data_IF_942214123618
#
_entry.id   IF_942214123618
#
_cell.length_a   1.000
_cell.length_b   1.000
_cell.length_c   1.000
_cell.angle_alpha   90.00
_cell.angle_beta   90.00
_cell.angle_gamma   90.00
#
_symmetry.space_group_name_H-M   'P 1'
#
loop_
_entity.id
_entity.type
_entity.pdbx_description
1 polymer ?
#
# COMPACT_ATOMS: atom_id res chain seq x y z
N UNK A 1 18.55 -12.12 -28.10
CA UNK A 1 18.27 -11.90 -28.12
C UNK A 1 17.15 -11.10 -27.62
N UNK A 2 16.61 -10.52 -27.69
CA UNK A 2 16.27 -9.75 -27.91
C UNK A 2 15.07 -9.77 -26.69
N UNK A 3 14.92 -9.28 -25.93
CA UNK A 3 14.56 -8.63 -25.25
C UNK A 3 13.43 -9.06 -25.00
N UNK A 4 13.70 -9.54 -24.75
CA UNK A 4 12.04 -9.85 -24.36
C UNK A 4 11.81 -9.26 -23.43
N UNK A 5 11.72 -8.40 -22.79
CA UNK A 5 11.56 -7.88 -21.79
C UNK A 5 10.25 -6.95 -21.74
N UNK A 6 9.82 -6.72 -23.41
CA UNK A 6 9.14 -5.47 -23.28
C UNK A 6 8.20 -5.61 -22.93
N UNK A 7 7.27 -6.57 -22.80
CA UNK A 7 5.90 -6.30 -22.58
C UNK A 7 5.82 -6.13 -21.13
N UNK A 8 5.53 -5.53 -20.82
CA UNK A 8 5.04 -5.54 -18.98
C UNK A 8 4.32 -5.14 -19.13
N UNK A 9 3.26 -5.59 -20.17
CA UNK A 9 2.06 -4.71 -19.79
C UNK A 9 1.06 -5.39 -18.68
N UNK A 10 1.03 -6.13 -18.52
CA UNK A 10 0.29 -6.87 -17.24
C UNK A 10 0.57 -6.69 -15.97
N UNK A 11 1.27 -5.86 -16.02
CA UNK A 11 1.51 -5.49 -14.37
C UNK A 11 2.64 -6.35 -13.52
N UNK A 12 3.26 -6.47 -14.39
CA UNK A 12 4.58 -7.06 -14.53
C UNK A 12 6.15 -6.65 -14.71
N UNK A 13 7.11 -6.80 -13.68
CA UNK A 13 8.36 -6.60 -14.10
C UNK A 13 9.46 -7.31 -14.02
N UNK A 14 10.94 -7.21 -14.75
CA UNK A 14 11.66 -8.12 -14.52
C UNK A 14 12.57 -8.34 -13.61
N UNK A 15 12.74 -8.93 -12.84
CA UNK A 15 13.44 -9.32 -11.52
C UNK A 15 14.67 -10.23 -11.76
N UNK A 16 15.62 -10.33 -11.03
CA UNK A 16 16.84 -11.29 -11.40
C UNK A 16 16.14 -12.09 -12.38
N UNK A 17 16.36 -11.80 -13.61
CA UNK A 17 15.86 -12.84 -14.75
C UNK A 17 14.64 -13.16 -14.95
N UNK A 18 13.81 -13.04 -14.14
CA UNK A 18 12.08 -13.33 -13.68
C UNK A 18 11.48 -12.01 -13.62
N UNK A 19 10.11 -12.62 -14.34
CA UNK A 19 9.11 -11.29 -14.17
C UNK A 19 8.23 -11.91 -12.72
N UNK A 20 7.62 -10.31 -12.03
CA UNK A 20 7.21 -11.08 -11.02
C UNK A 20 6.01 -9.68 -10.94
N UNK A 21 4.83 -10.25 -10.51
CA UNK A 21 3.58 -9.44 -10.31
C UNK A 21 3.38 -8.68 -9.55
N UNK A 22 2.88 -7.09 -9.96
CA UNK A 22 2.93 -6.14 -8.37
C UNK A 22 2.85 -6.76 -7.17
N UNK A 23 2.10 -7.72 -6.61
CA UNK A 23 2.06 -8.15 -5.50
C UNK A 23 3.26 -8.73 -5.02
N UNK A 24 3.68 -9.76 -6.03
CA UNK A 24 5.09 -10.73 -5.53
C UNK A 24 6.00 -9.62 -5.67
N UNK A 25 6.00 -8.68 -5.79
CA UNK A 25 7.06 -7.55 -6.07
C UNK A 25 7.09 -7.07 -4.58
N UNK A 26 6.15 -6.33 -4.49
CA UNK A 26 5.68 -6.05 -2.52
C UNK A 26 5.64 -7.22 -1.67
N UNK A 27 5.45 -8.15 -2.14
CA UNK A 27 5.77 -9.36 -0.90
C UNK A 27 7.46 -9.45 -1.03
N UNK A 28 8.03 -9.03 -1.88
CA UNK A 28 9.89 -9.41 -1.57
C UNK A 28 9.82 -8.29 -0.81
N UNK A 29 9.42 -6.38 -1.48
CA UNK A 29 10.07 -5.68 -0.39
C UNK A 29 9.71 -6.02 1.00
N UNK A 30 8.16 -6.18 1.20
CA UNK A 30 8.51 -6.13 2.48
C UNK A 30 9.27 -7.34 3.10
N UNK A 31 9.60 -8.27 2.40
CA UNK A 31 10.38 -8.90 3.50
C UNK A 31 11.68 -8.18 3.72
N UNK A 32 12.65 -7.62 2.67
CA UNK A 32 13.59 -7.19 3.16
C UNK A 32 13.53 -6.31 3.79
N UNK A 33 12.59 -5.46 3.59
CA UNK A 33 12.43 -4.68 4.75
C UNK A 33 11.84 -4.81 6.19
N UNK A 34 11.18 -5.60 6.38
CA UNK A 34 11.20 -6.90 7.38
C UNK A 34 12.34 -7.48 7.91
N UNK A 35 13.51 -7.76 7.40
CA UNK A 35 14.70 -8.39 7.90
C UNK A 35 15.84 -7.39 7.73
N UNK A 36 15.58 -6.79 6.93
CA UNK A 36 17.19 -5.56 7.04
C UNK A 36 16.53 -4.40 7.36
N UNK A 37 15.58 -3.82 6.84
CA UNK A 37 15.17 -2.71 7.24
C UNK A 37 15.53 -1.94 5.88
N UNK A 38 15.92 -2.04 4.79
CA UNK A 38 15.97 -1.46 3.95
C UNK A 38 16.06 -2.13 2.29
N UNK A 39 15.76 -1.57 1.35
CA UNK A 39 16.09 -2.08 0.19
C UNK A 39 17.04 -2.26 -0.65
N UNK A 40 17.05 -3.26 -1.57
CA UNK A 40 18.35 -3.49 -1.89
C UNK A 40 18.30 -2.30 -3.17
N UNK A 41 19.67 -1.45 -3.46
CA UNK A 41 19.53 -1.09 -4.79
C UNK A 41 18.90 -1.82 -6.06
N UNK A 42 18.78 -2.47 -6.52
CA UNK A 42 18.31 -3.55 -7.62
C UNK A 42 17.06 -3.78 -7.32
N UNK A 43 16.22 -4.15 -5.66
CA UNK A 43 14.82 -4.46 -5.79
C UNK A 43 13.81 -3.02 -5.76
N UNK A 44 15.15 -1.96 -5.12
CA UNK A 44 14.23 -0.16 -5.27
C UNK A 44 14.20 0.00 -7.11
N UNK A 45 15.20 -0.46 -7.57
CA UNK A 45 14.66 -0.01 -9.13
C UNK A 45 13.74 -0.61 -9.63
N UNK A 46 13.25 -1.93 -9.49
CA UNK A 46 12.38 -2.44 -9.67
C UNK A 46 10.96 -2.11 -9.21
N UNK A 47 11.10 -1.87 -8.45
CA UNK A 47 10.16 -0.97 -7.67
C UNK A 47 9.58 -0.14 -8.16
N UNK A 48 10.48 0.67 -8.91
CA UNK A 48 10.54 2.75 -9.37
C UNK A 48 10.16 2.30 -10.74
N UNK A 49 10.52 0.70 -11.57
CA UNK A 49 10.09 0.34 -13.11
C UNK A 49 8.37 0.52 -13.04
N UNK A 50 7.54 -0.19 -12.05
CA UNK A 50 6.55 -1.23 -12.23
C UNK A 50 5.69 -0.01 -11.73
N UNK A 51 6.16 0.32 -10.73
CA UNK A 51 4.74 1.07 -10.35
C UNK A 51 5.33 2.42 -10.45
N UNK A 52 6.45 3.24 -10.43
CA UNK A 52 6.85 4.78 -10.58
C UNK A 52 6.44 5.79 -9.78
N UNK A 53 5.43 6.82 -10.28
CA UNK A 53 5.50 7.51 -8.89
C UNK A 53 4.71 6.66 -7.26
N UNK A 54 3.69 5.77 -7.89
CA UNK A 54 3.22 5.16 -6.62
C UNK A 54 3.86 4.44 -5.92
N UNK A 55 5.28 3.77 -6.14
CA UNK A 55 5.98 3.99 -5.49
C UNK A 55 6.97 5.05 -4.25
N UNK A 56 7.12 5.77 -4.99
CA UNK A 56 7.95 7.29 -4.59
C UNK A 56 7.11 7.86 -3.20
N UNK A 57 5.76 7.94 -3.83
CA UNK A 57 4.41 8.21 -2.82
C UNK A 57 4.19 7.63 -1.76
N UNK A 58 4.08 6.62 -1.92
CA UNK A 58 3.89 5.13 -0.58
C UNK A 58 5.09 5.13 0.10
N UNK A 59 6.36 5.34 -0.24
CA UNK A 59 7.51 5.21 0.23
C UNK A 59 7.23 6.50 0.93
N UNK A 60 7.03 7.99 0.71
CA UNK A 60 7.71 8.97 1.51
C UNK A 60 6.29 8.94 2.77
N UNK A 61 5.12 8.76 2.10
CA UNK A 61 4.12 8.45 2.91
C UNK A 61 4.17 7.60 4.13
N UNK A 62 5.05 6.44 3.78
CA UNK A 62 4.92 5.34 5.31
C UNK A 62 6.16 5.75 5.86
N UNK A 63 7.10 6.79 5.25
CA UNK A 63 8.07 7.26 6.20
C UNK A 63 7.86 8.85 6.74
N UNK A 64 6.53 9.09 6.58
CA UNK A 64 6.25 10.26 7.38
C UNK A 64 5.33 10.61 7.99
N UNK A 65 5.32 9.18 8.51
CA UNK A 65 4.17 8.83 9.33
C UNK A 65 2.78 9.20 9.17
N UNK A 66 2.61 8.68 7.26
CA UNK A 66 1.19 8.67 6.88
C UNK A 66 -0.10 7.35 7.70
N UNK A 67 0.46 6.31 8.05
CA UNK A 67 0.04 5.60 8.23
C UNK A 67 -0.54 4.91 9.28
N UNK A 68 -2.03 5.10 9.72
CA UNK A 68 -2.08 4.40 11.16
C UNK A 68 -2.57 3.07 11.21
N UNK A 69 -2.60 2.44 12.75
CA UNK A 69 -3.05 1.30 12.82
C UNK A 69 -4.10 1.44 13.92
N UNK A 70 -5.43 0.89 13.91
CA UNK A 70 -6.16 1.75 14.57
C UNK A 70 -6.87 0.02 15.30
N UNK A 71 -6.50 0.03 16.92
CA UNK A 71 -6.99 -1.10 17.26
C UNK A 71 -8.05 -0.50 18.31
N UNK A 72 -9.18 -1.59 18.11
CA UNK A 72 -10.29 -1.29 19.11
C UNK A 72 -10.37 -1.84 20.60
N UNK A 73 -10.85 -2.19 21.67
CA UNK A 73 -11.16 -2.94 22.25
C UNK A 73 -12.57 -3.08 22.90
N UNK A 74 -12.86 -3.93 23.29
CA UNK A 74 -12.09 -5.29 23.91
C UNK A 74 -12.10 -6.25 22.54
N UNK A 75 -12.40 -5.90 21.52
CA UNK A 75 -12.62 -6.95 20.45
C UNK A 75 -11.38 -6.95 19.68
N UNK A 76 -10.26 -6.34 19.86
CA UNK A 76 -8.76 -6.71 19.47
C UNK A 76 -9.07 -6.14 18.10
N UNK A 77 -10.63 -5.70 17.15
CA UNK A 77 -10.37 -5.22 15.69
C UNK A 77 -9.25 -4.61 15.56
N UNK A 78 -8.52 -4.66 13.93
CA UNK A 78 -7.68 -3.56 13.89
C UNK A 78 -8.38 -3.01 12.42
N UNK A 79 -8.04 -1.72 12.05
CA UNK A 79 -8.39 -1.39 11.12
C UNK A 79 -7.17 -0.12 10.44
N UNK A 80 -6.79 -0.51 9.17
CA UNK A 80 -5.39 0.65 9.24
C UNK A 80 -6.64 1.72 8.19
N UNK A 81 -5.30 2.80 8.26
CA UNK A 81 -5.39 4.06 7.78
C UNK A 81 -4.40 4.71 7.25
N UNK A 82 -4.71 4.92 5.91
CA UNK A 82 -3.51 5.84 5.64
C UNK A 82 -3.92 7.41 4.75
N UNK A 83 -3.22 8.57 5.45
CA UNK A 83 -3.52 9.66 5.06
C UNK A 83 -3.15 10.34 3.71
N UNK A 84 -4.23 10.39 2.79
CA UNK A 84 -4.66 10.75 1.56
C UNK A 84 -4.38 12.88 1.05
N UNK A 85 -4.30 13.00 0.21
CA UNK A 85 -4.22 14.47 0.07
C UNK A 85 -5.28 15.17 0.68
N UNK A 86 -6.44 14.80 0.50
CA UNK A 86 -7.60 15.92 1.08
C UNK A 86 -8.11 14.55 3.17
N UNK A 87 -8.05 13.86 3.18
CA UNK A 87 -8.61 13.32 3.84
C UNK A 87 -7.78 11.81 4.51
N UNK A 88 -8.33 10.73 5.20
CA UNK A 88 -7.88 9.97 5.70
C UNK A 88 -8.63 8.57 5.02
N UNK A 89 -8.00 7.98 4.20
CA UNK A 89 -8.46 6.68 3.79
C UNK A 89 -8.01 5.30 4.16
N UNK A 90 -9.22 4.21 4.43
CA UNK A 90 -9.23 2.98 4.89
C UNK A 90 -8.39 2.35 4.14
N UNK A 91 -7.90 1.50 4.60
CA UNK A 91 -7.22 0.77 3.43
C UNK A 91 -7.28 -0.83 4.03
N UNK A 92 -7.68 -1.68 3.19
CA UNK A 92 -7.30 -3.45 3.65
C UNK A 92 -6.46 -4.31 3.36
N UNK A 93 -5.32 -4.66 3.95
CA UNK A 93 -4.37 -4.83 3.32
C UNK A 93 -4.33 -6.24 3.02
N UNK A 94 -4.55 -7.23 3.75
CA UNK A 94 -5.25 -8.34 3.61
C UNK A 94 -6.19 -8.55 2.39
N UNK A 95 -6.95 -7.88 1.60
CA UNK A 95 -7.54 -7.83 0.11
C UNK A 95 -7.45 -6.92 -0.72
N UNK A 96 -6.08 -6.67 -0.49
CA UNK A 96 -5.35 -4.85 -1.17
C UNK A 96 -6.72 -3.80 -1.99
N UNK A 97 -7.17 -3.65 -0.76
CA UNK A 97 -8.26 -3.19 -1.18
C UNK A 97 -8.27 -1.19 -0.30
N UNK A 98 -8.67 -0.26 -1.22
CA UNK A 98 -8.50 1.15 -0.65
C UNK A 98 -9.60 1.94 -1.05
N UNK A 99 -9.81 2.73 0.22
CA UNK A 99 -11.26 3.65 -0.36
C UNK A 99 -11.32 4.41 -1.35
N UNK A 100 -9.65 5.09 -1.52
CA UNK A 100 -9.83 6.06 -2.29
C UNK A 100 -10.22 6.21 -3.79
N UNK A 101 -9.89 7.33 -4.40
CA UNK A 101 -10.15 6.91 -5.58
C UNK A 101 -9.72 6.90 -7.08
N UNK A 102 -8.09 6.47 -6.35
CA UNK A 102 -7.24 6.20 -7.33
C UNK A 102 -7.40 4.78 -7.53
N UNK A 103 -7.64 3.90 -6.43
CA UNK A 103 -7.86 2.57 -6.33
C UNK A 103 -9.59 2.42 -7.07
N UNK A 104 -10.04 3.13 -6.95
CA UNK A 104 -11.56 2.89 -7.57
C UNK A 104 -11.74 2.85 -9.42
N UNK A 105 -10.74 4.32 -9.56
CA UNK A 105 -10.60 4.13 -11.01
C UNK A 105 -9.75 3.24 -11.71
N UNK A 106 -8.47 2.99 -11.39
CA UNK A 106 -7.36 2.19 -11.90
C UNK A 106 -6.96 0.57 -11.38
N UNK A 107 -7.61 0.16 -10.02
CA UNK A 107 -8.01 -1.16 -10.11
C UNK A 107 -9.04 -1.87 -10.45
N UNK A 108 -10.57 -1.37 -10.49
CA UNK A 108 -11.31 -1.62 -11.28
C UNK A 108 -11.38 -1.37 -12.53
N UNK A 109 -10.55 -0.86 -13.05
CA UNK A 109 -10.34 -0.93 -14.74
C UNK A 109 -9.50 -1.62 -14.66
N UNK A 110 -8.88 -2.63 -14.05
CA UNK A 110 -7.71 -3.35 -14.04
C UNK A 110 -6.66 -3.32 -14.31
N UNK A 111 -6.31 -1.60 -14.55
CA UNK A 111 -5.19 -1.15 -14.65
C UNK A 111 -3.42 -1.52 -14.35
N UNK A 112 -4.13 -1.30 -12.74
CA UNK A 112 -3.07 -1.62 -11.21
C UNK A 112 -3.59 -2.05 -10.50
N UNK A 113 -2.75 -3.23 -9.92
CA UNK A 113 -3.20 -3.60 -8.66
C UNK A 113 -3.03 -2.95 -7.13
N UNK A 114 -2.11 -1.87 -7.27
CA UNK A 114 -2.28 -1.54 -5.96
C UNK A 114 -2.24 0.38 -5.79
N UNK A 115 -2.78 0.98 -5.07
CA UNK A 115 -2.60 2.35 -5.08
C UNK A 115 -1.53 2.47 -4.72
N UNK A 116 -1.18 3.67 -4.18
CA UNK A 116 -0.15 4.33 -3.40
C UNK A 116 -0.40 4.10 -2.27
N UNK A 117 -1.62 4.56 -1.41
CA UNK A 117 -1.99 4.36 -0.33
C UNK A 117 -1.63 3.01 0.34
N UNK A 118 -2.13 1.56 -0.85
CA UNK A 118 -1.83 0.72 -0.05
C UNK A 118 -0.41 0.20 0.01
N UNK A 119 0.27 0.93 -1.13
CA UNK A 119 2.08 1.00 -0.69
C UNK A 119 2.41 1.00 0.18
N UNK A 120 2.11 2.33 0.77
CA UNK A 120 2.48 2.91 2.10
C UNK A 120 1.99 2.35 3.42
N UNK A 121 0.88 1.58 3.35
CA UNK A 121 0.49 0.52 4.21
C UNK A 121 1.68 -0.52 4.46
N UNK A 122 1.52 -1.18 3.23
CA UNK A 122 2.72 -2.61 3.61
C UNK A 122 3.96 -1.93 3.98
N UNK A 123 4.50 -1.14 3.11
CA UNK A 123 6.03 -0.26 3.44
C UNK A 123 5.75 -0.10 4.93
N UNK A 124 5.05 0.69 5.90
CA UNK A 124 4.88 0.99 6.84
C UNK A 124 4.57 0.28 8.38
N UNK A 125 3.99 -1.25 7.78
CA UNK A 125 3.83 -2.16 8.78
C UNK A 125 4.95 -2.84 8.41
N UNK A 126 5.87 -3.24 6.96
CA UNK A 126 7.09 -3.90 7.71
C UNK A 126 8.37 -3.64 8.09
N UNK A 127 8.14 -1.69 8.13
CA UNK A 127 9.53 -1.21 9.08
C UNK A 127 8.91 -0.64 10.24
N UNK A 128 7.91 -1.53 10.38
CA UNK A 128 7.12 -0.64 11.93
C UNK A 128 6.85 1.00 12.18
N UNK A 129 6.67 1.25 11.11
CA UNK A 129 6.64 2.89 11.27
C UNK A 129 5.40 3.75 10.71
N UNK A 130 4.10 3.22 11.95
CA UNK A 130 3.16 3.65 11.74
C UNK A 130 2.20 4.46 13.21
N UNK A 131 1.73 4.96 12.97
CA UNK A 131 1.16 5.28 14.48
C UNK A 131 0.02 4.19 15.10
N UNK A 132 0.05 3.53 16.46
CA UNK A 132 -0.76 3.20 16.72
C UNK A 132 -1.83 3.94 17.61
N UNK A 133 -3.36 3.69 17.21
CA UNK A 133 -4.39 4.30 18.19
C UNK A 133 -5.63 3.44 18.46
N UNK A 134 -5.56 3.75 19.79
CA UNK A 134 -6.42 3.03 20.66
C UNK A 134 -8.08 3.53 20.46
N UNK A 135 -8.28 2.91 20.68
CA UNK A 135 -9.82 3.16 20.55
C UNK A 135 -11.26 1.98 21.09
N UNK A 136 -12.11 2.34 21.32
CA UNK A 136 -13.05 1.50 21.82
C UNK A 136 -13.98 0.96 20.65
N UNK A 137 -14.62 -0.34 20.87
CA UNK A 137 -15.42 -0.94 19.84
C UNK A 137 -16.59 -0.17 19.79
N UNK A 138 -16.86 0.66 20.67
CA UNK A 138 -18.34 1.48 20.72
C UNK A 138 -17.84 2.97 19.91
N UNK A 139 -16.63 2.89 19.32
CA UNK A 139 -16.44 3.93 18.55
C UNK A 139 -15.89 3.75 17.28
N UNK A 140 -16.05 2.32 16.89
CA UNK A 140 -16.24 1.79 15.52
C UNK A 140 -16.50 2.82 14.35
N UNK A 141 -18.18 2.11 14.72
CA UNK A 141 -19.16 2.68 13.47
C UNK A 141 -18.82 4.03 13.31
N UNK A 142 -18.49 5.45 14.34
CA UNK A 142 -18.35 6.16 14.04
C UNK A 142 -17.04 6.92 13.38
N UNK A 143 -16.04 6.18 13.90
CA UNK A 143 -14.54 6.07 12.97
C UNK A 143 -14.68 5.81 11.66
N UNK A 144 -14.67 4.55 11.30
CA UNK A 144 -14.84 3.83 10.02
C UNK A 144 -15.68 4.85 9.49
N UNK A 145 -16.86 4.80 9.98
CA UNK A 145 -18.09 6.26 8.48
C UNK A 145 -17.32 7.03 7.59
N UNK A 146 -16.51 7.66 8.39
CA UNK A 146 -15.79 8.69 7.37
C UNK A 146 -14.48 8.16 6.38
N UNK A 147 -14.54 7.32 6.85
CA UNK A 147 -13.58 6.80 5.77
C UNK A 147 -14.18 6.14 4.29
N UNK A 148 -15.61 6.18 4.98
CA UNK A 148 -15.88 5.05 3.17
C UNK A 148 -17.24 6.17 2.37
N UNK A 149 -17.07 7.56 3.35
CA UNK A 149 -18.11 8.71 2.68
C UNK A 149 -17.22 9.50 1.71
N UNK A 150 -16.66 8.86 0.53
CA UNK A 150 -16.21 9.81 -0.19
C UNK A 150 -16.44 10.07 -1.16
N UNK A 151 -17.79 9.89 -1.24
CA UNK A 151 -18.58 10.90 -2.61
C UNK A 151 -19.12 11.66 -1.80
N UNK A 152 -19.18 12.09 -0.51
CA UNK A 152 -19.75 13.52 0.20
C UNK A 152 -19.09 14.35 -0.59
N UNK A 153 -17.85 14.07 -0.96
CA UNK A 153 -17.46 15.31 -1.54
C UNK A 153 -17.25 16.16 -2.96
#
# INVERSE_FOLDING_TARGET
MKAAGRHHSNGETRVQGAFLSENELIERACGELESRGELSPSLKEDLHQLFGDRFTNGWELANSKGVRRYEFTPSGRVVWAVRGRKSEYQVMPDIPFCYCDDYYFRVMDRKRGFCYHLIAQRIAAALHQFEEIAKKDSQYSVVTARWRAREAN
#
